data_IF_962343435025
#
_entry.id   IF_962343435025
#
_cell.length_a   1.000
_cell.length_b   1.000
_cell.length_c   1.000
_cell.angle_alpha   90.00
_cell.angle_beta   90.00
_cell.angle_gamma   90.00
#
_symmetry.space_group_name_H-M   'P 1'
#
loop_
_entity.id
_entity.type
_entity.pdbx_description
1 polymer ?
#
# COMPACT_ATOMS: atom_id res chain seq x y z
N UNK A 1 -11.61 13.95 -16.11
CA UNK A 1 -12.44 13.84 -15.59
C UNK A 1 -13.96 13.76 -14.41
N UNK A 2 -13.38 14.87 -14.42
CA UNK A 2 -14.75 15.91 -13.14
C UNK A 2 -14.97 16.95 -13.36
N UNK A 3 -14.03 17.67 -14.84
CA UNK A 3 -14.55 18.82 -14.77
C UNK A 3 -14.72 18.68 -16.41
N UNK A 4 -14.38 17.36 -17.25
CA UNK A 4 -14.92 17.23 -18.60
C UNK A 4 -13.42 18.29 -19.94
N UNK A 5 -12.88 19.16 -19.12
CA UNK A 5 -11.67 19.31 -19.56
C UNK A 5 -10.66 18.78 -20.04
N UNK A 6 -9.65 18.95 -21.27
CA UNK A 6 -8.94 18.24 -21.19
C UNK A 6 -7.45 19.27 -21.07
N UNK A 7 -6.91 18.87 -20.35
CA UNK A 7 -6.06 19.80 -19.50
C UNK A 7 -4.62 19.43 -20.28
N UNK A 8 -4.41 18.42 -20.88
CA UNK A 8 -3.07 18.84 -22.24
C UNK A 8 -2.05 17.98 -21.31
N UNK A 9 -2.31 17.57 -20.15
CA UNK A 9 -0.40 16.61 -19.50
C UNK A 9 -0.16 15.87 -19.82
N UNK A 10 0.95 15.69 -19.89
CA UNK A 10 1.42 14.38 -20.51
C UNK A 10 1.35 12.86 -19.45
N UNK A 11 1.92 11.99 -19.26
CA UNK A 11 1.63 10.65 -18.67
C UNK A 11 2.71 11.05 -17.39
N UNK A 12 3.66 11.43 -17.72
CA UNK A 12 4.70 11.61 -16.59
C UNK A 12 4.14 12.54 -15.38
N UNK A 13 3.72 13.57 -16.16
CA UNK A 13 3.26 14.75 -15.06
C UNK A 13 2.04 14.47 -14.11
N UNK A 14 1.57 13.73 -15.06
CA UNK A 14 -0.14 12.89 -14.14
C UNK A 14 0.35 11.85 -13.50
N UNK A 15 1.11 11.14 -13.64
CA UNK A 15 1.59 10.23 -12.84
C UNK A 15 2.20 10.82 -11.07
N UNK A 16 3.60 12.04 -11.34
CA UNK A 16 3.88 12.40 -10.34
C UNK A 16 2.59 12.96 -9.66
N UNK A 17 1.63 13.75 -10.43
CA UNK A 17 0.65 14.49 -9.71
C UNK A 17 0.02 13.73 -8.45
N UNK A 18 -0.31 11.95 -8.89
CA UNK A 18 -0.81 11.02 -8.57
C UNK A 18 0.16 10.61 -7.49
N UNK A 19 1.30 10.60 -7.71
CA UNK A 19 2.52 10.17 -6.12
C UNK A 19 2.56 11.60 -5.35
N UNK A 20 2.15 12.94 -6.08
CA UNK A 20 2.63 13.99 -4.93
C UNK A 20 1.35 13.76 -4.15
N UNK A 21 -0.16 13.48 -4.49
CA UNK A 21 -1.18 13.70 -3.66
C UNK A 21 -2.14 12.83 -3.12
N UNK A 22 -1.86 11.87 -4.04
CA UNK A 22 -2.27 9.80 -3.65
C UNK A 22 -1.45 9.26 -2.79
N UNK A 23 -0.41 9.32 -3.40
CA UNK A 23 0.61 8.58 -3.06
C UNK A 23 1.65 9.12 -1.37
N UNK A 24 1.35 10.49 -1.34
CA UNK A 24 1.85 11.25 -0.23
C UNK A 24 0.47 10.77 0.79
N UNK A 25 -0.29 10.91 0.54
CA UNK A 25 -1.69 10.46 1.57
C UNK A 25 -1.24 9.16 2.12
N UNK A 26 -1.14 8.08 1.24
CA UNK A 26 -1.24 6.46 1.55
C UNK A 26 -0.06 6.51 2.78
N UNK A 27 1.31 7.08 1.73
CA UNK A 27 2.54 6.75 2.71
C UNK A 27 2.53 7.36 4.43
N UNK A 28 1.87 8.47 4.18
CA UNK A 28 1.61 9.15 5.52
C UNK A 28 0.64 8.25 6.45
N UNK A 29 -0.72 7.66 5.84
CA UNK A 29 -1.74 7.21 6.50
C UNK A 29 -1.18 5.38 6.58
N UNK A 30 0.16 5.08 6.17
CA UNK A 30 0.16 3.63 6.47
C UNK A 30 -0.33 3.07 7.45
N UNK A 31 0.56 3.55 8.79
CA UNK A 31 -0.10 2.64 10.15
C UNK A 31 -1.07 1.94 10.35
N UNK A 32 -2.20 2.85 9.57
CA UNK A 32 -3.74 2.95 10.06
C UNK A 32 -4.51 2.46 8.61
N UNK A 33 -3.64 2.50 7.52
CA UNK A 33 -4.17 1.58 6.30
C UNK A 33 -3.73 0.50 6.44
N UNK A 34 -2.83 -0.22 7.30
CA UNK A 34 -2.51 -1.67 7.67
C UNK A 34 -3.22 -2.42 8.32
N UNK A 35 -4.15 -2.11 9.33
CA UNK A 35 -4.99 -2.25 9.58
C UNK A 35 -6.53 -2.71 9.14
N UNK A 36 -6.48 -2.05 7.76
CA UNK A 36 -7.65 -2.03 7.07
C UNK A 36 -8.07 -3.62 7.00
N UNK A 37 -9.63 -4.43 6.33
CA UNK A 37 -9.75 -5.28 6.32
C UNK A 37 -9.26 -5.08 4.74
N UNK A 38 -9.39 -6.08 4.15
CA UNK A 38 -9.01 -6.94 2.97
C UNK A 38 -9.86 -6.28 2.36
N UNK A 39 -11.29 -6.38 2.17
CA UNK A 39 -12.30 -5.57 1.49
C UNK A 39 -12.08 -3.47 1.14
N UNK A 40 -11.56 -2.91 2.26
CA UNK A 40 -11.50 -1.84 2.15
C UNK A 40 -9.82 -1.62 1.51
N UNK A 41 -9.11 -2.26 1.39
CA UNK A 41 -7.80 -2.16 1.01
C UNK A 41 -8.00 -2.83 -0.54
N UNK A 42 -9.03 -3.57 -1.05
CA UNK A 42 -9.35 -4.19 -2.43
C UNK A 42 -10.43 -2.58 -3.50
N UNK A 43 -10.88 -1.65 -2.00
CA UNK A 43 -11.91 -0.26 -2.74
C UNK A 43 -10.51 0.59 -2.89
N UNK A 44 -9.50 0.72 -1.96
CA UNK A 44 -8.17 1.79 -2.12
C UNK A 44 -7.31 1.03 -3.70
N UNK A 45 -7.82 0.00 -3.48
CA UNK A 45 -6.72 -0.69 -5.49
C UNK A 45 -7.69 -0.46 -6.09
N UNK A 46 -8.81 -0.45 -6.13
CA UNK A 46 -9.62 0.31 -7.33
C UNK A 46 -9.48 1.52 -7.58
N UNK A 47 -9.65 2.42 -6.39
CA UNK A 47 -9.31 4.01 -7.12
C UNK A 47 -8.25 4.22 -7.71
N UNK A 48 -6.63 3.26 -7.21
CA UNK A 48 -5.21 3.26 -8.01
C UNK A 48 -5.78 2.89 -9.37
N UNK A 49 -6.17 1.87 -9.19
CA UNK A 49 -5.92 1.10 -10.74
C UNK A 49 -7.24 2.35 -11.75
N UNK A 50 -8.38 2.91 -11.31
CA UNK A 50 -8.90 3.72 -12.22
C UNK A 50 -8.15 5.00 -12.39
N UNK A 51 -7.27 5.33 -11.53
CA UNK A 51 -6.36 6.38 -11.63
C UNK A 51 -5.13 5.87 -12.85
N UNK A 52 -4.61 4.82 -12.83
CA UNK A 52 -3.57 4.69 -13.72
C UNK A 52 -4.46 3.76 -15.03
N UNK A 53 -5.44 3.76 -15.56
CA UNK A 53 -6.17 3.24 -16.39
C UNK A 53 -6.22 4.96 -16.71
N UNK A 54 -6.56 5.55 -16.34
CA UNK A 54 -7.09 7.17 -16.97
C UNK A 54 -5.84 7.89 -17.03
N UNK A 55 -4.64 7.43 -16.41
CA UNK A 55 -3.04 8.28 -16.88
C UNK A 55 -2.45 7.38 -18.19
N UNK A 56 -2.81 6.15 -18.32
CA UNK A 56 -2.14 5.77 -19.30
C UNK A 56 -2.98 5.11 -20.48
N UNK A 57 -4.32 6.20 -20.33
CA UNK A 57 -5.30 5.63 -21.25
C UNK A 57 -5.58 4.22 -21.66
N UNK A 58 -5.39 3.56 -20.74
CA UNK A 58 -5.89 2.09 -21.06
C UNK A 58 -7.44 1.70 -20.93
N UNK A 59 -7.91 0.86 -21.64
CA UNK A 59 -9.18 0.62 -21.86
C UNK A 59 -9.85 0.22 -20.54
N UNK A 60 -11.14 0.42 -20.11
CA UNK A 60 -11.60 0.14 -18.92
C UNK A 60 -11.77 -1.47 -18.79
N UNK A 61 -11.93 -2.08 -19.78
CA UNK A 61 -11.97 -3.96 -19.60
C UNK A 61 -10.60 -4.20 -19.43
N UNK A 62 -9.40 -3.36 -19.62
CA UNK A 62 -8.06 -3.75 -19.05
C UNK A 62 -7.99 -4.72 -17.72
N UNK A 63 -7.96 -6.00 -17.63
CA UNK A 63 -7.37 -6.51 -16.59
C UNK A 63 -6.80 -5.81 -15.67
N UNK A 64 -6.82 -6.36 -13.88
CA UNK A 64 -5.95 -5.46 -12.85
C UNK A 64 -4.51 -6.02 -13.36
N UNK A 65 -4.17 -7.10 -13.72
CA UNK A 65 -2.81 -7.89 -13.75
C UNK A 65 -2.09 -6.82 -14.38
N UNK A 66 -2.77 -6.59 -15.52
CA UNK A 66 -2.24 -6.03 -16.56
C UNK A 66 -2.01 -4.64 -16.30
N UNK A 67 -3.09 -3.92 -15.15
CA UNK A 67 -2.64 -2.67 -14.97
C UNK A 67 -2.20 -2.78 -14.47
N UNK A 68 -1.83 -3.31 -12.71
CA UNK A 68 -0.71 -3.21 -11.83
C UNK A 68 0.63 -3.17 -12.79
N UNK A 69 1.07 -3.99 -13.85
CA UNK A 69 2.24 -4.16 -14.60
C UNK A 69 2.58 -3.29 -15.15
N UNK A 70 1.32 -2.26 -16.05
CA UNK A 70 2.12 -0.74 -17.30
C UNK A 70 2.30 -0.41 -15.93
N UNK A 71 1.25 -0.17 -14.59
CA UNK A 71 1.54 0.96 -13.78
C UNK A 71 2.83 1.02 -13.17
N UNK A 72 3.73 -0.40 -12.20
CA UNK A 72 5.19 -0.56 -12.07
C UNK A 72 6.36 -0.22 -13.43
N UNK A 73 6.22 -0.34 -14.75
CA UNK A 73 6.75 -0.31 -15.73
C UNK A 73 6.90 1.41 -16.22
N UNK A 74 5.75 1.62 -16.23
CA UNK A 74 5.45 3.48 -16.87
C UNK A 74 5.31 4.19 -15.61
N UNK A 75 5.49 3.88 -14.26
CA UNK A 75 5.24 5.48 -13.40
C UNK A 75 5.53 4.75 -11.92
N UNK A 76 6.22 3.68 -12.45
CA UNK A 76 6.92 3.18 -10.98
C UNK A 76 5.91 3.33 -9.60
N UNK A 77 4.95 2.87 -10.36
CA UNK A 77 3.39 2.54 -9.01
C UNK A 77 3.29 0.99 -8.34
N UNK A 78 3.29 0.66 -7.50
CA UNK A 78 2.81 -0.48 -6.74
C UNK A 78 2.08 -0.98 -6.90
N UNK A 79 1.42 -1.95 -6.63
CA UNK A 79 -0.53 -2.17 -5.52
C UNK A 79 -0.17 -1.66 -4.14
N UNK A 80 -1.15 -1.33 -3.72
CA UNK A 80 -1.64 -0.19 -2.53
C UNK A 80 -0.93 -1.61 -1.40
N UNK A 81 -1.80 -2.85 -1.64
CA UNK A 81 -0.72 -3.96 -0.63
C UNK A 81 0.49 -4.16 -0.37
N UNK A 82 1.26 -4.00 -1.71
CA UNK A 82 2.76 -4.02 -1.35
C UNK A 82 3.69 -3.41 -1.08
N UNK A 83 3.19 -1.59 -1.50
CA UNK A 83 3.13 -0.16 -1.23
C UNK A 83 3.49 0.02 0.52
N UNK A 84 2.17 -0.42 1.24
CA UNK A 84 2.37 -0.48 2.60
C UNK A 84 2.79 -1.69 3.55
N UNK A 85 3.07 -2.85 2.61
CA UNK A 85 4.17 -3.66 2.93
C UNK A 85 5.24 -3.12 3.25
N UNK A 86 5.53 -3.04 1.99
CA UNK A 86 7.52 -2.37 1.74
C UNK A 86 7.45 -1.14 3.01
N UNK A 87 6.26 -0.30 2.90
CA UNK A 87 6.92 0.99 3.79
C UNK A 87 6.69 0.51 5.73
N UNK A 88 5.92 -1.12 6.06
CA UNK A 88 5.48 -0.97 7.13
C UNK A 88 7.77 -1.86 7.62
N UNK A 89 7.87 -2.15 6.53
CA UNK A 89 9.05 -3.31 6.78
C UNK A 89 10.59 -2.07 6.79
N UNK A 90 10.51 -0.78 5.95
CA UNK A 90 11.47 0.16 5.98
C UNK A 90 11.24 0.78 7.09
N UNK A 91 10.13 1.06 8.34
CA UNK A 91 9.57 1.53 9.35
C UNK A 91 10.10 1.12 10.31
N UNK A 92 9.76 -0.15 10.53
CA UNK A 92 10.25 -1.28 11.39
C UNK A 92 11.18 -1.48 11.51
N UNK A 93 12.29 -1.80 10.38
CA UNK A 93 13.80 -1.87 9.61
C UNK A 93 14.40 -1.22 10.61
N UNK A 94 14.10 0.11 10.26
CA UNK A 94 15.04 1.65 10.39
C UNK A 94 14.89 1.58 11.94
N UNK A 95 13.84 1.52 12.71
CA UNK A 95 12.92 1.69 13.97
C UNK A 95 13.65 0.97 15.03
N UNK A 96 14.13 -0.14 14.25
CA UNK A 96 14.75 -1.48 15.14
C UNK A 96 16.20 -1.00 14.80
N UNK A 97 16.81 -1.00 13.74
CA UNK A 97 17.86 -0.36 13.55
C UNK A 97 19.16 0.91 14.20
N UNK A 98 17.83 1.82 14.44
CA UNK A 98 18.24 2.58 15.47
C UNK A 98 17.92 3.02 16.87
N UNK A 99 17.57 1.67 17.08
CA UNK A 99 16.82 1.32 18.38
C UNK A 99 16.09 2.61 18.85
N UNK A 100 14.78 2.62 18.16
CA UNK A 100 13.83 3.64 18.81
C UNK A 100 13.18 2.68 19.56
N UNK A 101 12.78 3.32 20.63
CA UNK A 101 12.58 2.80 22.14
C UNK A 101 11.01 2.15 22.04
N UNK A 102 10.05 2.88 21.02
CA UNK A 102 8.72 2.65 20.96
C UNK A 102 8.77 1.10 19.99
N UNK A 103 9.61 1.84 18.49
CA UNK A 103 9.39 0.00 18.24
C UNK A 103 10.00 -1.04 18.06
N UNK A 104 11.29 -0.95 19.51
CA UNK A 104 12.04 -2.31 20.03
C UNK A 104 10.59 -2.53 21.22
N UNK A 105 10.23 -1.72 21.73
CA UNK A 105 9.34 -2.33 23.18
C UNK A 105 7.91 -2.71 21.87
N UNK A 106 7.14 -2.08 20.86
CA UNK A 106 5.88 -2.72 20.32
C UNK A 106 6.53 -4.25 19.67
N UNK A 107 7.53 -4.34 19.19
CA UNK A 107 8.10 -5.57 18.63
C UNK A 107 7.87 -6.44 19.31
N UNK A 108 8.67 -6.16 20.79
CA UNK A 108 8.97 -6.79 21.58
C UNK A 108 7.55 -7.69 22.62
N UNK A 109 6.59 -6.53 22.76
CA UNK A 109 5.14 -6.60 22.89
C UNK A 109 4.57 -7.67 21.91
N UNK A 110 4.53 -7.30 20.61
CA UNK A 110 4.04 -8.28 19.97
C UNK A 110 4.39 -9.52 19.39
N UNK A 111 5.69 -9.82 19.84
CA UNK A 111 6.54 -10.81 20.28
C UNK A 111 5.37 -11.98 21.36
N UNK A 112 5.86 -11.28 22.30
CA UNK A 112 5.25 -12.19 23.48
C UNK A 112 3.59 -12.38 23.30
N UNK A 113 3.10 -11.63 22.84
CA UNK A 113 1.68 -11.70 22.76
C UNK A 113 1.19 -13.04 21.41
N UNK A 114 2.42 -13.40 20.68
CA UNK A 114 2.06 -14.01 19.70
C UNK A 114 2.66 -15.60 20.45
N UNK A 115 3.61 -15.24 21.27
CA UNK A 115 4.09 -16.68 21.88
C UNK A 115 3.05 -17.19 22.77
N UNK A 116 2.63 -15.96 23.66
CA UNK A 116 1.53 -16.77 24.68
C UNK A 116 -0.13 -17.09 23.82
N UNK A 117 -0.02 -17.06 22.54
CA UNK A 117 -1.30 -17.33 22.19
C UNK A 117 -0.94 -19.03 21.40
N UNK A 118 0.28 -19.78 21.31
CA UNK A 118 0.39 -21.08 21.13
C UNK A 118 0.86 -21.67 22.61
N UNK A 119 -0.68 -21.86 23.50
CA UNK A 119 -1.21 -22.92 24.28
C UNK A 119 -1.40 -24.24 23.82
N UNK A 120 0.10 -25.07 23.99
CA UNK A 120 -0.02 -26.38 23.20
C UNK A 120 -1.42 -26.66 24.51
N UNK A 121 -2.32 -27.59 23.51
CA UNK A 121 -3.77 -28.37 24.39
C UNK A 121 -3.03 -29.71 24.39
N UNK A 122 -2.70 -30.18 25.90
CA UNK A 122 -1.87 -31.27 25.89
C UNK A 122 -3.38 -32.93 25.63
N UNK A 123 -2.65 -33.70 24.61
CA UNK A 123 -3.14 -34.54 23.43
C UNK A 123 -3.95 -35.18 24.81
N UNK A 124 -5.29 -35.61 25.23
CA UNK A 124 -5.78 -36.54 25.47
C UNK A 124 -5.73 -38.00 25.60
N UNK A 125 -4.84 -38.44 26.29
CA UNK A 125 -4.26 -39.84 26.45
C UNK A 125 -5.56 -40.83 26.49
#
# INVERSE_FOLDING_TARGET
ILSNKKWGLNQNTLGNLYKSLVGSILDYSFPCLNSFSENNIKKLQAIQNAAVRSILKLKYDTPSNIVHHEAFNKLKLLTVSNRLFELSERYVGTGLSHSIPLVERLVKEYKEGFESRHIEYPTPL
#
